data_IF_338982550899
#
_entry.id   IF_338982550899
#
_cell.length_a   1.000
_cell.length_b   1.000
_cell.length_c   1.000
_cell.angle_alpha   90.00
_cell.angle_beta   90.00
_cell.angle_gamma   90.00
#
_symmetry.space_group_name_H-M   'P 1'
#
loop_
_entity.id
_entity.type
_entity.pdbx_description
1 polymer ?
#
# COMPACT_ATOMS: atom_id res chain seq x y z
N UNK A 1 9.25 -18.27 -34.46
CA UNK A 1 9.42 -18.36 -33.25
C UNK A 1 7.92 -18.41 -32.62
N UNK A 2 7.83 -19.74 -32.02
CA UNK A 2 6.89 -20.32 -31.11
C UNK A 2 7.33 -19.48 -29.92
N UNK A 3 6.19 -18.30 -29.67
CA UNK A 3 5.70 -17.60 -28.29
C UNK A 3 5.41 -18.88 -27.62
N UNK A 4 5.78 -19.24 -26.27
CA UNK A 4 4.96 -20.24 -25.52
C UNK A 4 4.47 -19.38 -24.27
N UNK A 5 3.50 -18.40 -25.04
CA UNK A 5 2.68 -17.44 -23.45
C UNK A 5 2.38 -18.92 -22.63
N UNK A 6 2.47 -18.74 -21.19
CA UNK A 6 2.10 -19.75 -20.15
C UNK A 6 1.14 -18.54 -19.87
N UNK A 7 -0.18 -18.93 -19.75
CA UNK A 7 -1.39 -18.37 -19.24
C UNK A 7 -1.17 -18.37 -17.90
N UNK A 8 -0.39 -17.64 -16.55
CA UNK A 8 -0.30 -17.44 -15.24
C UNK A 8 -2.15 -17.13 -14.72
N UNK A 9 -2.46 -19.08 -14.38
CA UNK A 9 -4.10 -18.90 -13.88
C UNK A 9 -4.34 -17.91 -12.98
N UNK A 10 -3.97 -16.37 -12.55
CA UNK A 10 -4.23 -15.63 -11.70
C UNK A 10 -4.76 -14.46 -12.37
N UNK A 11 -5.86 -14.38 -13.38
CA UNK A 11 -6.17 -13.19 -13.60
C UNK A 11 -6.17 -12.16 -14.04
N UNK A 12 -4.99 -12.39 -14.82
CA UNK A 12 -3.75 -11.27 -15.18
C UNK A 12 -4.32 -10.65 -16.17
N UNK A 13 -5.25 -9.74 -16.54
CA UNK A 13 -5.48 -8.61 -17.52
C UNK A 13 -4.79 -8.62 -18.58
N UNK A 14 -4.85 -8.93 -19.86
CA UNK A 14 -4.01 -8.51 -20.96
C UNK A 14 -4.08 -6.94 -21.18
N UNK A 15 -2.77 -6.58 -20.73
CA UNK A 15 -2.45 -5.46 -21.19
C UNK A 15 -1.99 -4.65 -22.43
N UNK A 16 -2.99 -3.63 -22.96
CA UNK A 16 -2.43 -3.56 -24.61
C UNK A 16 -2.26 -1.91 -24.75
N UNK A 17 -1.11 -2.19 -25.54
CA UNK A 17 -0.58 -0.99 -25.80
C UNK A 17 -1.44 -0.79 -27.96
N UNK A 18 -2.18 -0.05 -28.08
CA UNK A 18 -2.22 0.20 -29.36
C UNK A 18 -2.19 1.53 -30.38
N UNK A 19 -1.94 1.65 -31.24
CA UNK A 19 -1.76 2.57 -32.74
C UNK A 19 -2.38 2.54 -33.82
N UNK A 20 -3.25 3.26 -34.08
CA UNK A 20 -4.48 3.30 -34.61
C UNK A 20 -4.23 4.35 -35.40
N UNK A 21 -4.14 4.16 -37.13
CA UNK A 21 -4.30 5.53 -38.28
C UNK A 21 -5.54 5.23 -38.90
N UNK A 22 -6.03 6.35 -38.91
CA UNK A 22 -7.53 6.66 -39.55
C UNK A 22 -7.22 7.40 -40.25
N UNK A 23 -8.30 7.65 -41.46
CA UNK A 23 -8.93 8.94 -41.81
C UNK A 23 -8.98 10.23 -41.15
N UNK A 24 -8.43 11.58 -41.73
CA UNK A 24 -8.78 12.82 -41.09
C UNK A 24 -10.25 13.52 -41.10
N UNK A 25 -11.05 12.88 -42.40
CA UNK A 25 -12.73 12.80 -42.11
C UNK A 25 -12.89 12.42 -40.89
N UNK A 26 -12.45 10.75 -40.70
CA UNK A 26 -13.01 10.07 -39.45
C UNK A 26 -12.61 10.64 -38.17
N UNK A 27 -11.59 10.35 -37.62
CA UNK A 27 -10.74 11.34 -37.16
C UNK A 27 -11.37 12.76 -36.34
N UNK A 28 -12.27 13.37 -37.41
CA UNK A 28 -12.32 14.62 -36.70
C UNK A 28 -14.47 14.87 -37.15
N UNK A 29 -14.81 13.44 -37.42
CA UNK A 29 -16.25 13.11 -37.12
C UNK A 29 -16.88 13.00 -35.64
N UNK A 30 -17.81 12.96 -35.43
CA UNK A 30 -18.56 12.57 -34.22
C UNK A 30 -18.46 11.00 -33.63
N UNK A 31 -18.04 10.71 -34.84
CA UNK A 31 -18.14 8.62 -34.43
C UNK A 31 -16.64 8.48 -33.40
N UNK A 32 -15.60 9.84 -34.07
CA UNK A 32 -14.17 9.23 -33.35
C UNK A 32 -14.00 9.45 -32.10
N UNK A 33 -14.77 9.86 -30.93
CA UNK A 33 -14.64 9.27 -29.60
C UNK A 33 -15.44 8.49 -29.13
N UNK A 34 -16.51 7.96 -30.20
CA UNK A 34 -17.51 6.31 -29.76
C UNK A 34 -16.12 5.58 -30.20
N UNK A 35 -15.36 5.59 -31.37
CA UNK A 35 -14.32 4.35 -32.30
C UNK A 35 -12.86 4.84 -30.95
N UNK A 36 -12.78 5.52 -30.20
CA UNK A 36 -11.52 5.50 -29.36
C UNK A 36 -12.08 4.90 -28.05
N UNK A 37 -13.16 5.15 -27.74
CA UNK A 37 -13.39 4.30 -26.72
C UNK A 37 -13.87 2.69 -26.60
N UNK A 38 -14.55 2.45 -27.66
CA UNK A 38 -14.30 1.22 -28.08
C UNK A 38 -13.28 0.36 -28.12
N UNK A 39 -12.19 1.16 -29.02
CA UNK A 39 -10.70 0.38 -29.56
C UNK A 39 -10.24 0.40 -27.62
N UNK A 40 -10.10 1.13 -27.17
CA UNK A 40 -10.05 1.27 -25.35
C UNK A 40 -10.17 0.46 -24.58
N UNK A 41 -11.22 -0.24 -24.90
CA UNK A 41 -12.33 -0.79 -24.09
C UNK A 41 -12.01 -2.41 -24.88
N UNK A 42 -11.83 -2.57 -25.50
CA UNK A 42 -11.96 -3.39 -26.98
C UNK A 42 -13.09 -4.07 -27.03
N UNK A 43 -14.16 -3.08 -26.75
CA UNK A 43 -15.19 -3.98 -27.34
C UNK A 43 -16.08 -3.58 -28.66
N UNK A 44 -16.45 -4.35 -29.52
CA UNK A 44 -17.19 -4.12 -30.59
C UNK A 44 -18.46 -3.23 -30.16
N UNK A 45 -18.50 -2.24 -30.68
CA UNK A 45 -19.61 -0.96 -30.61
C UNK A 45 -20.56 -1.73 -31.82
N UNK A 46 -21.05 -2.88 -31.72
CA UNK A 46 -22.43 -3.47 -32.26
C UNK A 46 -23.36 -3.23 -31.33
N UNK A 47 -23.97 -2.22 -32.42
CA UNK A 47 -25.38 -1.33 -32.21
C UNK A 47 -26.81 -2.25 -32.23
N UNK A 48 -25.98 -3.52 -32.55
CA UNK A 48 -27.45 -4.62 -32.40
C UNK A 48 -27.42 -5.38 -30.92
N UNK A 49 -26.12 -5.07 -30.12
CA UNK A 49 -26.56 -5.66 -28.89
C UNK A 49 -26.69 -4.79 -27.75
N UNK A 50 -27.84 -5.63 -27.24
CA UNK A 50 -28.35 -4.50 -25.88
C UNK A 50 -27.22 -4.35 -24.70
N UNK A 51 -26.18 -4.76 -24.84
CA UNK A 51 -24.91 -4.55 -24.10
C UNK A 51 -24.38 -3.40 -24.25
N UNK A 52 -24.66 -2.08 -25.17
CA UNK A 52 -23.64 -0.85 -25.27
C UNK A 52 -23.55 -0.61 -23.80
N UNK A 53 -22.20 0.05 -24.05
CA UNK A 53 -21.87 1.00 -22.46
C UNK A 53 -23.03 2.24 -22.72
N UNK A 54 -22.82 2.64 -21.37
CA UNK A 54 -23.93 4.22 -21.25
C UNK A 54 -23.45 5.60 -21.50
N UNK A 55 -23.84 6.25 -22.41
CA UNK A 55 -23.26 6.97 -22.85
C UNK A 55 -22.89 8.25 -22.21
N UNK A 56 -23.46 8.31 -20.60
CA UNK A 56 -23.13 9.15 -19.81
C UNK A 56 -21.74 8.66 -19.15
N UNK A 57 -21.64 7.59 -18.94
CA UNK A 57 -20.27 6.77 -18.32
C UNK A 57 -19.30 7.01 -19.60
N UNK A 58 -19.25 6.74 -20.93
CA UNK A 58 -18.28 7.15 -21.77
C UNK A 58 -18.23 8.26 -22.13
N UNK A 59 -18.88 9.57 -21.80
CA UNK A 59 -18.58 11.01 -21.89
C UNK A 59 -17.92 11.65 -20.70
N UNK A 60 -18.16 10.80 -19.52
CA UNK A 60 -17.26 10.74 -18.40
C UNK A 60 -16.08 10.37 -18.48
N UNK A 61 -15.77 8.81 -19.56
CA UNK A 61 -14.44 8.55 -19.13
C UNK A 61 -13.71 9.75 -20.24
N UNK A 62 -14.08 9.54 -21.22
CA UNK A 62 -13.57 10.32 -22.46
C UNK A 62 -13.28 12.13 -21.83
N UNK A 63 -14.34 12.59 -20.82
CA UNK A 63 -13.74 13.77 -20.47
C UNK A 63 -12.84 13.66 -19.58
N UNK A 64 -12.43 12.50 -18.92
CA UNK A 64 -11.47 13.03 -17.97
C UNK A 64 -10.16 11.85 -18.19
N UNK A 65 -10.05 11.17 -19.59
CA UNK A 65 -8.71 10.81 -19.73
C UNK A 65 -8.52 10.88 -21.15
N UNK A 66 -9.14 11.36 -22.30
CA UNK A 66 -8.80 11.51 -23.12
C UNK A 66 -8.08 12.79 -23.70
N UNK A 67 -6.78 12.86 -24.70
CA UNK A 67 -5.78 13.31 -24.75
C UNK A 67 -6.10 13.86 -26.00
N UNK A 68 -6.24 15.07 -26.20
CA UNK A 68 -6.50 15.88 -27.22
C UNK A 68 -5.90 17.50 -27.63
N UNK A 69 -4.12 17.47 -27.50
CA UNK A 69 -3.36 18.65 -27.52
C UNK A 69 -3.64 18.98 -28.74
N UNK A 70 -3.07 18.24 -29.63
CA UNK A 70 -3.15 18.27 -31.49
C UNK A 70 -4.18 17.54 -31.78
N UNK A 71 -4.51 18.59 -33.16
CA UNK A 71 -6.38 18.00 -34.11
C UNK A 71 -5.15 17.11 -35.29
N UNK A 72 -4.43 15.93 -35.22
CA UNK A 72 -3.82 15.46 -35.80
C UNK A 72 -3.87 13.79 -35.15
N UNK A 73 -3.94 14.09 -33.67
CA UNK A 73 -4.11 12.97 -32.72
C UNK A 73 -4.83 12.86 -31.91
N UNK A 74 -5.49 11.43 -31.28
CA UNK A 74 -5.92 11.55 -29.49
C UNK A 74 -5.50 10.51 -28.84
N UNK A 75 -5.60 10.12 -27.62
CA UNK A 75 -5.15 9.15 -27.10
C UNK A 75 -5.84 9.06 -25.74
N UNK A 76 -5.92 7.69 -25.51
CA UNK A 76 -6.91 7.53 -24.58
C UNK A 76 -6.29 5.96 -23.53
N UNK A 77 -5.23 6.77 -22.60
CA UNK A 77 -4.99 5.46 -21.22
C UNK A 77 -6.23 5.12 -20.41
N UNK A 78 -6.71 3.59 -20.36
CA UNK A 78 -7.49 3.16 -19.28
C UNK A 78 -6.62 2.30 -18.78
N UNK A 79 -7.55 1.66 -17.55
CA UNK A 79 -6.92 0.52 -16.50
C UNK A 79 -6.52 -0.05 -17.35
N UNK A 80 -6.48 -0.84 -18.44
CA UNK A 80 -6.15 -2.15 -18.96
C UNK A 80 -5.63 -1.67 -20.15
N UNK A 81 -5.50 -0.57 -20.76
CA UNK A 81 -5.17 -0.35 -22.29
C UNK A 81 -4.42 1.13 -22.41
N UNK A 82 -3.57 1.44 -23.09
CA UNK A 82 -3.38 2.49 -23.77
C UNK A 82 -3.29 2.36 -25.54
N UNK A 83 -4.62 3.61 -26.26
CA UNK A 83 -4.96 3.56 -27.29
C UNK A 83 -4.54 4.93 -28.34
N UNK A 84 -3.91 5.24 -28.96
CA UNK A 84 -3.01 6.11 -29.58
C UNK A 84 -3.87 5.80 -31.34
N UNK A 85 -4.94 7.39 -31.70
CA UNK A 85 -6.00 7.06 -32.62
C UNK A 85 -5.12 8.74 -33.81
N UNK A 86 -4.26 8.39 -34.77
CA UNK A 86 -3.99 9.36 -35.46
C UNK A 86 -4.04 9.72 -36.55
N UNK A 87 -4.09 10.60 -37.51
CA UNK A 87 -4.22 10.76 -38.74
C UNK A 87 -2.84 9.85 -39.87
N UNK A 88 -3.81 9.75 -41.06
CA UNK A 88 -2.55 8.87 -42.29
C UNK A 88 -1.61 9.83 -42.44
N UNK A 89 -2.12 11.25 -42.30
CA UNK A 89 -0.86 12.12 -42.60
C UNK A 89 0.19 12.66 -41.75
N UNK A 90 -0.36 11.98 -40.79
CA UNK A 90 1.09 12.26 -39.68
C UNK A 90 2.25 11.87 -39.93
N UNK A 91 3.13 12.79 -39.64
CA UNK A 91 4.65 12.26 -40.16
C UNK A 91 5.13 11.80 -39.06
N UNK A 92 5.94 10.64 -39.64
CA UNK A 92 6.58 9.53 -39.48
C UNK A 92 7.16 9.65 -38.24
N UNK A 93 8.22 10.50 -37.74
CA UNK A 93 8.85 10.92 -36.81
C UNK A 93 7.92 10.90 -35.45
N UNK A 94 6.33 11.46 -35.85
CA UNK A 94 5.34 11.62 -34.31
C UNK A 94 5.03 10.11 -33.56
N UNK A 95 4.35 9.35 -34.84
CA UNK A 95 4.17 8.01 -35.13
C UNK A 95 5.26 7.23 -34.18
N UNK A 96 6.84 7.16 -34.66
CA UNK A 96 8.06 6.90 -34.44
C UNK A 96 8.27 7.01 -32.88
N UNK A 97 8.13 8.06 -32.09
CA UNK A 97 8.14 8.65 -30.93
C UNK A 97 6.50 7.94 -29.59
N UNK A 98 5.69 7.46 -30.56
CA UNK A 98 4.47 6.85 -29.71
C UNK A 98 5.00 5.84 -29.80
N UNK A 99 5.85 4.93 -30.86
CA UNK A 99 6.00 3.76 -30.74
C UNK A 99 7.41 2.85 -29.94
N UNK A 100 7.76 4.25 -29.34
CA UNK A 100 9.23 4.17 -28.62
C UNK A 100 9.20 4.79 -27.41
N UNK A 101 9.76 6.22 -27.36
CA UNK A 101 9.30 7.54 -26.75
C UNK A 101 8.36 6.97 -25.45
N UNK A 102 7.00 7.24 -25.88
CA UNK A 102 6.12 7.52 -24.84
C UNK A 102 5.35 5.93 -24.72
N UNK A 103 5.43 4.73 -25.65
CA UNK A 103 5.50 3.29 -25.28
C UNK A 103 6.55 3.13 -24.39
N UNK A 104 8.03 3.32 -24.16
CA UNK A 104 8.65 2.50 -23.00
C UNK A 104 8.82 3.37 -21.39
N UNK A 105 9.12 4.95 -21.76
CA UNK A 105 9.67 5.78 -21.01
C UNK A 105 7.90 6.21 -20.03
N UNK A 106 6.92 5.99 -20.56
CA UNK A 106 5.52 6.32 -19.86
C UNK A 106 4.97 5.14 -19.80
N UNK A 107 4.28 4.36 -20.57
CA UNK A 107 3.20 3.11 -20.75
C UNK A 107 4.11 1.90 -19.85
N UNK A 108 5.19 1.28 -20.30
CA UNK A 108 5.90 0.24 -19.58
C UNK A 108 6.39 0.89 -18.30
N UNK A 109 6.88 1.86 -18.48
CA UNK A 109 7.25 2.70 -16.82
C UNK A 109 5.97 2.80 -15.31
N UNK A 110 4.77 3.18 -16.05
CA UNK A 110 3.32 3.28 -15.27
C UNK A 110 3.09 1.92 -15.38
N UNK A 111 3.09 0.68 -16.03
CA UNK A 111 3.06 -0.62 -15.89
C UNK A 111 3.55 -1.43 -15.33
N UNK A 112 5.05 -1.12 -14.77
CA UNK A 112 5.83 -1.35 -13.69
C UNK A 112 5.49 -1.17 -12.48
N UNK A 113 5.14 0.32 -12.52
CA UNK A 113 4.90 0.80 -11.21
C UNK A 113 3.63 0.12 -10.28
N UNK A 114 2.49 -0.35 -11.74
CA UNK A 114 1.01 -1.12 -11.31
C UNK A 114 1.21 -2.16 -10.73
N UNK A 115 2.74 -3.40 -11.71
CA UNK A 115 3.12 -4.94 -11.67
C UNK A 115 3.40 -4.72 -10.38
N UNK A 116 4.61 -4.01 -9.48
CA UNK A 116 5.11 -3.60 -8.70
C UNK A 116 4.31 -3.71 -7.61
N UNK A 117 3.05 -2.68 -7.38
CA UNK A 117 2.21 -2.86 -6.43
C UNK A 117 1.08 -3.92 -6.37
N UNK A 118 1.12 -4.55 -7.34
CA UNK A 118 0.09 -5.88 -7.15
C UNK A 118 0.22 -6.70 -6.60
N UNK A 119 2.29 -7.13 -7.03
CA UNK A 119 2.69 -8.19 -6.60
C UNK A 119 2.74 -7.68 -4.43
N UNK A 120 3.60 -6.29 -4.61
CA UNK A 120 3.36 -6.19 -2.98
C UNK A 120 2.24 -6.51 -2.36
N UNK A 121 0.95 -5.81 -2.79
CA UNK A 121 -0.34 -6.34 -2.01
C UNK A 121 -0.59 -7.76 -2.25
N UNK A 122 -0.12 -8.42 -3.00
CA UNK A 122 -0.50 -9.66 -3.25
C UNK A 122 0.20 -10.89 -2.43
N UNK A 123 1.59 -10.24 -1.90
CA UNK A 123 2.50 -10.89 -1.11
C UNK A 123 2.35 -10.19 0.40
N UNK A 124 1.71 -8.56 1.07
CA UNK A 124 1.30 -8.83 2.05
C UNK A 124 -0.16 -9.55 2.36
N UNK A 125 -1.53 -9.78 1.81
CA UNK A 125 -2.20 -10.17 1.85
C UNK A 125 -2.11 -12.16 2.09
N UNK A 126 -1.23 -12.29 1.52
CA UNK A 126 -0.66 -13.57 1.48
C UNK A 126 -0.13 -14.10 2.95
N UNK A 127 0.51 -12.60 3.56
CA UNK A 127 2.05 -13.07 4.63
C UNK A 127 3.19 -13.82 4.30
N UNK A 128 3.30 -13.44 2.47
CA UNK A 128 4.77 -14.21 2.08
C UNK A 128 5.90 -13.86 2.96
N UNK A 129 5.80 -12.70 2.95
CA UNK A 129 7.32 -11.65 3.79
C UNK A 129 6.88 -11.28 5.10
N UNK A 130 7.81 -10.36 5.90
CA UNK A 130 7.41 -9.21 7.16
C UNK A 130 7.58 -8.76 6.47
N UNK A 131 6.46 -8.04 7.12
CA UNK A 131 5.54 -6.76 7.26
C UNK A 131 6.96 -5.27 6.90
N UNK A 132 7.79 -5.21 8.04
CA UNK A 132 8.74 -4.13 7.83
C UNK A 132 9.57 -4.52 6.39
N UNK A 133 9.79 -5.89 6.30
CA UNK A 133 10.52 -5.86 4.76
C UNK A 133 9.44 -5.30 3.54
N UNK A 134 8.21 -5.77 3.11
CA UNK A 134 7.33 -5.25 2.41
C UNK A 134 7.39 -3.57 2.43
N UNK A 135 7.46 -3.12 3.70
CA UNK A 135 7.23 -1.55 3.60
C UNK A 135 8.48 -0.73 3.41
N UNK A 136 9.81 -1.21 3.70
CA UNK A 136 10.95 -1.15 3.11
C UNK A 136 11.37 -1.40 1.74
N UNK A 137 10.75 -2.31 0.94
CA UNK A 137 11.07 -2.55 -0.72
C UNK A 137 9.81 -1.44 -0.82
N UNK A 138 8.76 -1.07 -0.47
CA UNK A 138 7.57 0.03 -0.87
C UNK A 138 8.22 1.33 -1.02
N UNK A 139 8.72 2.00 0.52
CA UNK A 139 10.04 3.41 0.57
C UNK A 139 11.09 3.10 -0.31
N UNK A 140 11.42 2.07 -0.54
CA UNK A 140 12.95 1.70 -2.07
C UNK A 140 12.43 2.03 -2.82
N UNK A 141 10.92 1.20 -3.38
CA UNK A 141 10.53 1.95 -4.96
C UNK A 141 10.32 2.83 -4.91
N UNK A 142 9.84 3.48 -3.93
CA UNK A 142 9.14 5.03 -3.69
C UNK A 142 10.23 6.27 -4.43
N UNK A 143 11.49 5.84 -3.65
CA UNK A 143 12.71 6.91 -3.48
C UNK A 143 13.28 6.85 -5.02
N UNK A 144 13.01 5.55 -5.63
CA UNK A 144 14.26 5.23 -6.40
C UNK A 144 13.10 5.17 -8.09
N UNK A 145 11.91 4.81 -7.88
CA UNK A 145 11.28 4.74 -9.36
C UNK A 145 9.65 5.72 -9.42
N UNK A 146 9.40 6.50 -8.55
CA UNK A 146 8.82 7.14 -8.46
C UNK A 146 9.09 9.16 -8.96
N UNK A 147 8.90 9.01 -10.14
CA UNK A 147 9.47 10.46 -10.79
C UNK A 147 8.21 11.58 -10.69
N UNK A 148 8.28 12.51 -10.33
CA UNK A 148 7.06 13.43 -10.34
C UNK A 148 7.31 13.88 -11.79
N UNK A 149 8.30 14.21 -12.58
CA UNK A 149 8.29 15.00 -13.79
C UNK A 149 9.65 14.11 -15.08
N UNK A 150 9.08 13.24 -15.73
CA UNK A 150 9.73 12.40 -16.82
C UNK A 150 10.50 13.16 -17.90
N UNK A 151 9.80 14.38 -17.43
CA UNK A 151 10.49 15.17 -19.12
C UNK A 151 10.35 16.58 -18.46
N UNK A 152 11.78 17.59 -19.53
CA UNK A 152 11.18 18.84 -19.47
C UNK A 152 10.02 19.67 -20.32
N UNK A 153 9.55 18.64 -20.84
CA UNK A 153 8.51 18.94 -22.07
C UNK A 153 7.30 18.44 -21.53
N UNK A 154 6.28 19.50 -21.78
CA UNK A 154 5.56 19.51 -21.16
C UNK A 154 4.03 18.28 -21.60
N UNK A 155 4.26 17.87 -22.94
CA UNK A 155 3.28 16.40 -23.02
C UNK A 155 3.71 15.43 -22.76
N UNK A 156 5.13 14.85 -22.68
CA UNK A 156 5.44 13.84 -21.86
C UNK A 156 4.97 13.72 -20.87
N UNK A 157 5.03 14.98 -19.55
CA UNK A 157 4.48 15.14 -18.22
C UNK A 157 2.75 14.63 -18.25
N UNK A 158 2.42 15.58 -19.34
CA UNK A 158 0.42 14.94 -19.38
C UNK A 158 0.33 14.46 -19.56
N UNK A 159 0.95 13.37 -20.51
CA UNK A 159 0.85 11.78 -21.08
C UNK A 159 0.99 10.76 -19.82
N UNK A 160 2.34 11.09 -18.68
CA UNK A 160 2.22 10.07 -17.68
C UNK A 160 1.26 10.80 -16.45
N UNK A 161 1.06 11.83 -16.12
CA UNK A 161 -0.26 12.38 -15.00
C UNK A 161 -1.07 11.81 -15.24
N UNK A 162 -2.13 11.45 -17.03
CA UNK A 162 -2.82 10.61 -17.39
C UNK A 162 -3.22 9.04 -17.35
N UNK A 163 -1.59 8.90 -17.38
CA UNK A 163 -1.98 7.54 -17.36
C UNK A 163 -1.62 6.70 -16.13
N UNK A 164 -1.19 7.28 -15.47
CA UNK A 164 -0.95 6.86 -13.88
C UNK A 164 -2.24 7.30 -13.51
N UNK A 165 -3.19 8.55 -13.17
CA UNK A 165 -4.69 8.34 -13.02
C UNK A 165 -5.41 7.63 -14.31
N UNK A 166 -5.44 6.93 -15.37
CA UNK A 166 -6.17 6.18 -15.81
C UNK A 166 -6.25 4.83 -15.53
N UNK A 167 -4.60 3.74 -14.15
CA UNK A 167 -4.07 2.98 -14.03
C UNK A 167 -4.30 3.28 -12.37
N UNK A 168 -4.86 4.43 -11.53
CA UNK A 168 -5.14 4.67 -10.70
C UNK A 168 -4.04 3.90 -9.77
N UNK A 169 -2.65 4.57 -10.10
CA UNK A 169 -1.47 3.75 -9.56
C UNK A 169 -0.84 4.48 -8.25
N UNK A 170 -1.09 6.04 -7.87
CA UNK A 170 -1.35 6.86 -6.90
C UNK A 170 -1.95 6.38 -5.83
N UNK A 171 -3.04 6.37 -6.29
CA UNK A 171 -4.36 5.97 -5.20
C UNK A 171 -3.74 4.28 -4.30
N UNK A 172 -3.79 3.80 -5.55
CA UNK A 172 -3.28 2.41 -4.63
C UNK A 172 -2.06 2.14 -3.64
N UNK A 173 -0.74 3.10 -4.66
CA UNK A 173 0.06 3.29 -3.44
C UNK A 173 -0.18 4.11 -2.44
N UNK A 174 -1.17 4.87 -2.68
CA UNK A 174 -1.47 5.70 -1.23
C UNK A 174 -1.90 4.85 -0.17
N UNK A 175 -2.90 3.67 -0.68
CA UNK A 175 -3.85 3.31 -0.16
C UNK A 175 -2.79 1.57 0.94
N UNK A 176 -1.90 1.36 -0.49
CA UNK A 176 -0.95 0.23 0.61
C UNK A 176 -0.17 1.15 1.53
N UNK A 177 0.61 2.31 1.42
CA UNK A 177 1.09 2.80 2.70
C UNK A 177 0.39 3.43 3.87
N UNK A 178 -1.02 3.01 3.89
CA UNK A 178 -1.62 3.56 4.77
C UNK A 178 -2.33 2.23 5.74
N UNK A 179 -2.08 1.22 4.89
CA UNK A 179 -2.64 -0.10 5.51
C UNK A 179 -1.25 -0.37 5.64
N UNK A 180 0.10 -0.48 5.51
CA UNK A 180 1.33 -1.19 6.04
C UNK A 180 1.36 -0.42 7.28
N UNK A 181 1.12 1.07 7.02
CA UNK A 181 1.71 1.96 8.00
C UNK A 181 0.42 1.53 9.38
N UNK A 182 -0.57 1.07 9.40
CA UNK A 182 -1.49 0.82 10.89
C UNK A 182 -1.18 -0.78 10.84
N UNK A 183 -0.78 -1.25 10.16
CA UNK A 183 -0.44 -2.94 10.13
C UNK A 183 0.86 -2.61 11.19
N UNK A 184 2.15 -2.16 11.10
CA UNK A 184 3.03 -2.07 11.59
C UNK A 184 2.38 -1.33 13.10
N UNK A 185 1.98 -0.06 13.40
CA UNK A 185 1.22 0.20 14.10
C UNK A 185 0.63 -0.63 15.17
N UNK A 186 -0.09 -1.27 14.52
CA UNK A 186 -0.78 -2.04 15.55
C UNK A 186 0.30 -3.38 16.06
N UNK A 187 1.11 -4.09 15.26
CA UNK A 187 2.14 -4.84 15.72
C UNK A 187 2.99 -4.18 16.95
N UNK A 188 3.61 -3.20 16.49
CA UNK A 188 4.25 -2.28 17.56
C UNK A 188 3.47 -2.06 19.16
N UNK A 189 2.25 -1.92 19.23
CA UNK A 189 1.23 -1.49 20.49
C UNK A 189 1.56 -3.23 21.18
N UNK A 190 0.90 -4.16 19.77
CA UNK A 190 1.16 -6.10 20.35
C UNK A 190 2.29 -6.18 21.30
N UNK A 191 3.38 -5.45 20.52
CA UNK A 191 4.76 -6.24 21.04
C UNK A 191 5.12 -5.05 22.55
N UNK A 192 4.65 -3.27 22.38
CA UNK A 192 4.68 -2.73 23.61
C UNK A 192 4.19 -3.78 24.88
N UNK A 193 2.73 -3.89 24.57
CA UNK A 193 2.02 -5.07 25.41
C UNK A 193 2.42 -5.47 25.91
N UNK A 194 3.03 -6.83 25.14
CA UNK A 194 4.17 -7.98 25.72
C UNK A 194 4.90 -7.75 26.75
N UNK A 195 5.85 -6.53 26.30
CA UNK A 195 6.88 -6.32 26.93
C UNK A 195 6.17 -5.99 28.53
N UNK A 196 5.53 -4.88 28.40
CA UNK A 196 5.40 -4.38 29.39
C UNK A 196 4.53 -4.99 30.45
N UNK A 197 3.86 -6.31 30.04
CA UNK A 197 3.68 -7.94 31.16
C UNK A 197 4.84 -8.51 31.43
N UNK A 198 5.62 -8.10 30.58
CA UNK A 198 6.90 -9.04 31.21
C UNK A 198 7.84 -8.28 32.03
N UNK A 199 7.57 -7.04 31.96
CA UNK A 199 8.54 -5.75 33.05
C UNK A 199 7.22 -5.73 33.96
N UNK A 200 6.33 -6.55 34.38
CA UNK A 200 5.21 -6.07 35.11
C UNK A 200 5.49 -7.34 36.03
N UNK A 201 5.48 -8.39 35.50
CA UNK A 201 5.91 -10.03 35.88
C UNK A 201 7.31 -10.04 36.77
N UNK A 202 8.66 -9.43 36.12
CA UNK A 202 9.39 -8.94 36.48
C UNK A 202 9.63 -8.02 37.92
N UNK A 203 8.80 -7.09 37.65
CA UNK A 203 8.32 -6.15 39.05
C UNK A 203 7.53 -6.45 39.78
N UNK A 204 7.68 -7.57 39.32
CA UNK A 204 6.40 -8.42 40.75
C UNK A 204 7.70 -8.84 41.71
N UNK A 205 8.44 -10.21 40.66
CA UNK A 205 8.93 -11.15 41.08
C UNK A 205 10.45 -10.53 42.10
N UNK A 206 10.96 -9.45 41.83
CA UNK A 206 11.98 -8.64 42.22
C UNK A 206 11.09 -7.78 43.76
N UNK A 207 10.27 -7.52 43.36
CA UNK A 207 9.45 -6.78 44.82
C UNK A 207 9.38 -8.31 45.72
N UNK A 208 8.74 -9.02 45.35
CA UNK A 208 8.76 -10.42 46.22
C UNK A 208 10.08 -10.67 46.77
N UNK A 209 11.23 -10.83 46.07
CA UNK A 209 12.60 -11.22 46.29
C UNK A 209 13.04 -9.74 47.62
N UNK A 210 12.88 -8.40 46.95
CA UNK A 210 13.20 -7.67 48.22
C UNK A 210 12.40 -7.81 49.47
N UNK A 211 11.25 -8.34 49.79
CA UNK A 211 10.14 -8.18 50.56
C UNK A 211 10.86 -9.22 51.88
N UNK A 212 11.34 -10.57 51.03
CA UNK A 212 11.96 -11.67 51.35
C UNK A 212 13.30 -11.09 52.35
N UNK A 213 14.22 -10.55 51.00
CA UNK A 213 15.61 -9.77 52.19
C UNK A 213 15.37 -9.46 53.15
N UNK A 214 14.37 -8.19 52.86
CA UNK A 214 14.35 -7.14 53.99
C UNK A 214 13.69 -8.23 55.43
N UNK A 215 12.42 -9.20 54.76
CA UNK A 215 12.33 -10.08 56.20
C UNK A 215 13.43 -10.63 57.25
N UNK A 216 14.50 -11.11 56.30
CA UNK A 216 15.92 -12.04 56.20
C UNK A 216 16.73 -11.29 57.42
N UNK A 217 16.99 -9.57 56.60
CA UNK A 217 17.46 -8.34 57.23
C UNK A 217 16.83 -8.86 58.99
N UNK A 218 15.57 -7.92 58.92
CA UNK A 218 14.79 -7.87 60.29
C UNK A 218 14.80 -9.14 61.20
N UNK A 219 15.11 -10.60 60.64
CA UNK A 219 15.32 -11.79 61.51
C UNK A 219 16.79 -11.90 62.18
N UNK A 220 17.45 -10.96 61.68
CA UNK A 220 19.09 -11.24 61.71
C UNK A 220 19.61 -10.12 62.75
N UNK A 221 18.78 -8.97 62.68
CA UNK A 221 18.35 -7.84 63.47
C UNK A 221 18.03 -8.33 65.04
N UNK A 222 17.26 -9.17 64.84
CA UNK A 222 16.12 -9.40 66.25
C UNK A 222 16.45 -10.62 66.72
N UNK A 223 16.85 -11.62 66.23
CA UNK A 223 17.56 -12.56 66.85
C UNK A 223 18.62 -12.64 67.71
N UNK A 224 18.75 -11.36 68.44
CA UNK A 224 19.85 -10.95 69.52
C UNK A 224 18.99 -11.05 70.77
N UNK A 225 17.61 -10.80 70.87
CA UNK A 225 16.89 -11.25 72.08
C UNK A 225 15.59 -12.84 72.12
N UNK A 226 16.40 -14.04 72.70
CA UNK A 226 15.71 -15.23 72.46
C UNK A 226 14.35 -15.03 73.72
N UNK A 227 13.46 -14.86 73.39
CA UNK A 227 11.93 -14.65 73.96
C UNK A 227 10.78 -14.42 72.82
N UNK A 228 10.76 -14.12 72.22
CA UNK A 228 9.78 -14.09 71.19
C UNK A 228 9.41 -14.66 69.64
N UNK A 229 9.64 -16.47 69.78
CA UNK A 229 9.40 -16.74 68.17
C UNK A 229 7.64 -17.35 68.03
N UNK A 230 6.88 -17.49 68.76
CA UNK A 230 5.76 -17.37 68.08
C UNK A 230 5.12 -16.60 67.37
N UNK A 231 5.15 -15.54 67.72
CA UNK A 231 4.51 -14.01 67.36
C UNK A 231 4.84 -13.05 66.17
N UNK A 232 6.39 -13.79 65.81
CA UNK A 232 6.92 -13.11 65.12
C UNK A 232 6.42 -14.13 63.47
N UNK A 233 6.22 -14.93 63.40
CA UNK A 233 5.98 -15.87 62.33
C UNK A 233 5.02 -14.96 61.46
N UNK A 234 3.83 -15.01 62.39
CA UNK A 234 2.38 -14.09 61.79
C UNK A 234 2.47 -12.90 61.69
N UNK A 235 3.49 -11.91 62.60
CA UNK A 235 3.76 -10.53 62.14
C UNK A 235 4.23 -10.70 60.97
N UNK A 236 5.44 -11.50 60.18
CA UNK A 236 5.97 -11.09 59.13
C UNK A 236 5.10 -11.68 58.11
N UNK A 237 4.64 -12.79 58.39
CA UNK A 237 3.46 -13.07 56.74
C UNK A 237 2.53 -11.72 56.89
N UNK A 238 1.93 -11.26 57.75
CA UNK A 238 1.09 -9.82 58.23
C UNK A 238 1.66 -8.94 57.28
N UNK A 239 2.62 -8.06 57.92
CA UNK A 239 3.81 -7.61 57.10
C UNK A 239 4.36 -7.52 55.57
N UNK A 240 4.58 -8.89 54.74
CA UNK A 240 4.90 -8.90 53.54
C UNK A 240 3.54 -9.51 53.05
N UNK A 241 2.21 -9.69 53.00
CA UNK A 241 1.56 -9.55 52.36
C UNK A 241 0.36 -8.26 52.51
N UNK A 242 1.00 -6.95 53.07
CA UNK A 242 0.74 -5.31 53.65
C UNK A 242 1.51 -4.95 52.41
N UNK A 243 3.01 -5.42 52.60
CA UNK A 243 3.61 -4.45 51.13
C UNK A 243 3.67 -5.37 49.65
N UNK A 244 3.10 -6.40 49.70
CA UNK A 244 2.42 -6.71 48.70
C UNK A 244 1.51 -6.13 47.63
N UNK A 245 0.30 -6.19 48.70
CA UNK A 245 -1.12 -5.40 48.39
C UNK A 245 -0.26 -3.49 48.07
N UNK A 246 0.42 -2.81 48.51
CA UNK A 246 1.01 -1.63 48.03
C UNK A 246 1.60 -1.57 46.93
N UNK A 247 1.99 -2.53 47.03
CA UNK A 247 3.21 -2.46 45.45
C UNK A 247 1.72 -2.84 44.30
N UNK A 248 1.31 -4.22 44.57
CA UNK A 248 0.15 -4.27 43.54
C UNK A 248 -0.71 -3.18 43.35
N UNK A 249 -1.08 -2.65 44.34
CA UNK A 249 -2.03 -1.12 44.06
C UNK A 249 -1.14 0.10 43.60
N UNK A 250 0.00 -0.12 43.60
CA UNK A 250 0.91 1.17 43.31
C UNK A 250 1.27 0.37 42.03
N UNK A 251 1.15 -0.28 41.34
CA UNK A 251 1.59 -1.23 40.05
C UNK A 251 0.02 -0.74 38.93
N UNK A 252 -1.30 -0.98 39.60
CA UNK A 252 -2.53 -0.73 38.72
C UNK A 252 -2.79 0.68 39.02
N UNK A 253 -1.93 1.54 39.73
CA UNK A 253 -2.09 3.05 39.49
C UNK A 253 -1.32 3.77 38.65
N UNK A 254 -0.49 3.13 38.52
CA UNK A 254 0.32 3.52 37.58
C UNK A 254 -0.03 3.00 35.93
N UNK A 255 -0.81 1.76 35.95
CA UNK A 255 -1.24 1.15 34.56
C UNK A 255 -2.72 1.92 34.01
N UNK A 256 -3.35 2.68 34.95
CA UNK A 256 -4.63 3.18 34.58
C UNK A 256 -4.21 4.46 34.68
N UNK A 257 -3.24 5.01 35.15
CA UNK A 257 -2.59 7.04 34.05
C UNK A 257 -2.33 6.55 33.24
N UNK A 258 -2.60 5.52 32.32
CA UNK A 258 -1.56 4.98 30.54
C UNK A 258 -2.39 4.76 29.62
N UNK A 259 -4.05 4.92 30.42
CA UNK A 259 -4.86 4.88 29.40
C UNK A 259 -5.75 6.16 29.25
#
# INVERSE_FOLDING_TARGET
VEHNYQLVENGNKLKIYQIVTINNELLHSSYADNLLYSLGTLSMNDSSDHMGSNEEYVQNILTKYKIAVFNNWVALPLLDSMTFMCDEGMKSYVKDSWRTDYFELIYIYQLYRKIFLYRTNSEFRLRKRPINKIQNDLEDFDNHYTYHFISYNFLPNLLNKVVESSQEIADEQEEMKNILKRTVQAETELREKRSNYFLTFLAIITSFSTIWDLNCLLDAMFNYSTVFTINLLGYRLVTSIILLVIVLVALFALNSKRK
#
